data_IF_023945215740
#
_entry.id   IF_023945215740
#
_cell.length_a   1.000
_cell.length_b   1.000
_cell.length_c   1.000
_cell.angle_alpha   90.00
_cell.angle_beta   90.00
_cell.angle_gamma   90.00
#
_symmetry.space_group_name_H-M   'P 1'
#
loop_
_entity.id
_entity.type
_entity.pdbx_description
1 polymer ?
#
# COMPACT_ATOMS: atom_id res chain seq x y z
N UNK A 1 -11.24 0.73 9.69
CA UNK A 1 -11.42 1.60 10.77
C UNK A 1 -11.76 0.71 11.77
N UNK A 2 -11.75 1.06 13.51
CA UNK A 2 -12.04 0.44 14.31
C UNK A 2 -13.30 1.33 14.61
N UNK A 3 -14.07 0.91 15.85
CA UNK A 3 -15.14 2.12 16.20
C UNK A 3 -15.01 3.49 16.34
N UNK A 4 -15.54 4.22 15.81
CA UNK A 4 -15.36 5.61 16.09
C UNK A 4 -15.41 5.96 17.52
N UNK A 5 -14.74 6.76 18.21
CA UNK A 5 -14.41 6.88 19.58
C UNK A 5 -13.85 6.21 20.43
N UNK A 6 -13.78 4.45 19.80
CA UNK A 6 -12.50 3.70 20.90
C UNK A 6 -12.08 3.30 19.09
N UNK A 7 -10.81 3.27 19.35
CA UNK A 7 -10.22 3.27 18.50
C UNK A 7 -9.43 1.75 18.99
N UNK A 8 -9.14 1.19 19.78
CA UNK A 8 -8.68 0.34 20.74
C UNK A 8 -10.01 -0.93 21.32
N UNK A 9 -11.15 -1.03 20.81
CA UNK A 9 -12.28 -1.84 21.12
C UNK A 9 -12.16 -2.93 20.24
N UNK A 10 -12.31 -4.05 20.45
CA UNK A 10 -12.28 -5.56 20.23
C UNK A 10 -13.12 -5.74 19.68
N UNK A 11 -13.55 -6.60 18.40
CA UNK A 11 -12.19 -7.34 17.57
C UNK A 11 -11.45 -5.94 16.87
N UNK A 12 -10.08 -5.43 16.88
CA UNK A 12 -8.87 -4.42 16.59
C UNK A 12 -9.41 -5.27 14.71
N UNK A 13 -9.41 -3.78 13.66
CA UNK A 13 -9.56 -4.15 12.25
C UNK A 13 -8.08 -4.79 12.21
N UNK A 14 -7.92 -6.14 11.97
CA UNK A 14 -6.40 -6.52 11.44
C UNK A 14 -6.68 -7.13 9.92
N UNK A 15 -6.85 -6.46 8.83
CA UNK A 15 -7.07 -6.96 7.02
C UNK A 15 -5.62 -7.62 7.10
N UNK A 16 -5.82 -8.95 6.61
CA UNK A 16 -4.24 -9.10 5.47
C UNK A 16 -5.09 -8.89 4.22
N UNK A 17 -3.50 -8.32 3.41
CA UNK A 17 -4.34 -7.45 2.56
C UNK A 17 -3.09 -7.67 1.10
N UNK A 18 -3.13 -8.52 0.19
CA UNK A 18 -1.56 -8.69 -0.82
C UNK A 18 -2.35 -8.39 -2.24
N UNK A 19 -1.07 -8.46 -3.08
CA UNK A 19 -1.13 -7.82 -4.29
C UNK A 19 -2.22 -6.97 -4.87
N UNK A 20 -1.97 -5.68 -4.51
CA UNK A 20 -2.71 -4.75 -4.99
C UNK A 20 -1.99 -3.55 -5.66
N UNK A 21 -2.62 -2.96 -6.80
CA UNK A 21 -2.13 -1.86 -7.57
C UNK A 21 -3.25 -0.62 -7.40
N UNK A 22 -2.61 0.45 -6.80
CA UNK A 22 -3.45 1.85 -6.21
C UNK A 22 -3.15 2.94 -7.87
N UNK A 23 -3.50 2.79 -8.33
CA UNK A 23 -3.12 4.64 -9.40
C UNK A 23 -4.15 5.39 -9.07
N UNK A 24 -3.50 6.86 -8.33
CA UNK A 24 -4.15 7.81 -8.10
C UNK A 24 -4.33 8.63 -8.83
N UNK A 25 -5.22 9.94 -9.01
CA UNK A 25 -5.66 10.88 -9.85
C UNK A 25 -5.03 12.34 -8.64
N UNK A 26 -5.63 13.60 -10.04
CA UNK A 26 -5.36 14.78 -9.06
C UNK A 26 -7.00 14.89 -9.44
N UNK A 27 -7.89 14.27 -9.40
CA UNK A 27 -9.84 14.82 -9.95
C UNK A 27 -10.22 15.99 -8.76
N UNK A 28 -9.72 15.39 -7.46
CA UNK A 28 -10.46 15.99 -6.95
C UNK A 28 -9.95 17.19 -6.36
N UNK A 29 -8.61 17.77 -6.04
CA UNK A 29 -7.45 18.65 -6.26
C UNK A 29 -7.78 19.82 -5.05
N UNK A 30 -8.86 19.67 -3.76
CA UNK A 30 -9.06 19.74 -2.70
C UNK A 30 -8.54 19.72 -1.31
N UNK A 31 -8.92 18.18 -1.16
CA UNK A 31 -8.43 17.06 -0.07
C UNK A 31 -6.92 16.56 -0.15
N UNK A 32 -6.26 16.05 1.02
CA UNK A 32 -5.96 14.90 0.98
C UNK A 32 -6.29 13.92 0.28
N UNK A 33 -5.86 13.46 -0.57
CA UNK A 33 -6.06 12.02 -1.51
C UNK A 33 -5.06 10.93 -0.88
N UNK A 34 -5.25 10.42 -0.11
CA UNK A 34 -4.06 9.43 -0.08
C UNK A 34 -4.32 8.02 -1.04
N UNK A 35 -3.54 7.43 -1.30
CA UNK A 35 -3.54 6.13 -1.51
C UNK A 35 -3.96 5.06 -0.79
N UNK A 36 -3.03 5.01 0.14
CA UNK A 36 -3.48 4.22 1.28
C UNK A 36 -3.27 4.79 2.51
N UNK A 37 -4.85 5.52 3.50
CA UNK A 37 -5.22 5.46 4.72
C UNK A 37 -5.05 4.55 5.86
N UNK A 38 -3.81 4.52 6.47
CA UNK A 38 -3.87 3.58 7.85
C UNK A 38 -4.55 4.07 9.00
N UNK A 39 -5.24 4.14 9.54
CA UNK A 39 -5.89 5.20 10.93
C UNK A 39 -7.18 4.17 11.62
N UNK A 40 -7.33 4.84 12.38
CA UNK A 40 -8.54 4.44 13.70
C UNK A 40 -8.06 3.48 14.49
N UNK A 41 -7.05 2.94 14.61
CA UNK A 41 -6.02 1.96 14.99
C UNK A 41 -6.67 0.15 14.14
N UNK A 42 -5.97 0.66 12.48
CA UNK A 42 -6.32 -0.30 11.73
C UNK A 42 -4.68 -0.92 11.97
N UNK A 43 -4.76 -2.49 12.34
CA UNK A 43 -3.59 -2.90 12.70
C UNK A 43 -3.48 -4.28 11.71
N UNK A 44 -3.16 -3.57 10.35
CA UNK A 44 -3.39 -4.29 9.13
C UNK A 44 -2.13 -5.33 8.76
N UNK A 45 -1.71 -6.47 8.12
CA UNK A 45 -1.03 -6.77 7.03
C UNK A 45 -0.84 -6.79 5.68
N UNK A 46 -0.03 -5.79 5.27
CA UNK A 46 0.08 -5.18 4.06
C UNK A 46 0.94 -5.74 2.93
N UNK A 47 0.94 -7.11 1.90
CA UNK A 47 2.35 -7.22 0.93
C UNK A 47 1.89 -7.30 -0.48
N UNK A 48 3.02 -7.12 -1.14
CA UNK A 48 3.11 -6.22 -2.53
C UNK A 48 2.31 -5.48 -3.29
N UNK A 49 2.22 -4.56 -2.62
CA UNK A 49 1.55 -3.44 -3.15
C UNK A 49 2.18 -2.53 -3.94
N UNK A 50 1.52 -1.90 -5.32
CA UNK A 50 2.12 -0.92 -6.34
C UNK A 50 0.97 0.12 -5.56
N UNK A 51 1.93 1.24 -5.20
CA UNK A 51 0.87 2.41 -4.97
C UNK A 51 1.46 3.10 -6.51
N UNK A 52 0.56 4.74 -6.81
CA UNK A 52 1.36 5.42 -7.77
C UNK A 52 0.21 6.33 -7.93
N UNK A 53 0.45 7.18 -8.39
CA UNK A 53 0.16 8.71 -9.10
C UNK A 53 0.63 9.73 -9.57
N UNK A 54 0.30 10.50 -10.58
CA UNK A 54 0.49 11.48 -11.16
C UNK A 54 0.97 12.96 -10.43
N UNK A 55 1.61 13.47 -10.55
CA UNK A 55 2.21 14.64 -9.77
C UNK A 55 1.23 15.51 -9.22
N UNK A 56 0.72 16.23 -8.12
CA UNK A 56 -0.53 16.74 -7.12
C UNK A 56 -1.82 15.84 -7.13
N UNK A 57 -0.95 14.29 -6.96
CA UNK A 57 -1.71 13.40 -5.96
C UNK A 57 -1.43 13.96 -4.73
N UNK A 58 -2.02 13.47 -3.63
CA UNK A 58 -1.52 13.65 -2.20
C UNK A 58 -0.75 13.11 -1.57
N UNK A 59 -0.67 12.44 -0.19
CA UNK A 59 0.11 11.17 -0.11
C UNK A 59 -0.22 9.72 -0.66
N UNK A 60 1.05 8.95 -0.83
CA UNK A 60 0.82 7.63 -1.64
C UNK A 60 0.53 6.95 -0.37
N UNK A 61 0.92 7.12 1.04
CA UNK A 61 0.70 6.55 2.16
C UNK A 61 1.07 7.48 3.36
N UNK A 62 -0.15 7.34 4.02
CA UNK A 62 -0.30 7.89 5.43
C UNK A 62 -0.19 6.84 6.63
N UNK A 63 0.24 7.03 7.82
CA UNK A 63 -0.33 6.58 8.85
C UNK A 63 -0.81 7.51 9.97
N UNK A 64 -2.09 7.79 9.93
CA UNK A 64 -2.69 8.66 11.16
C UNK A 64 -3.47 7.63 11.89
N UNK A 65 -3.54 8.60 13.17
CA UNK A 65 -4.00 8.31 14.45
C UNK A 65 -2.91 7.42 15.39
N UNK A 66 -2.96 8.02 16.90
CA UNK A 66 -1.64 7.37 17.72
C UNK A 66 -1.94 5.74 17.56
N UNK A 67 -2.73 4.97 17.68
CA UNK A 67 -2.98 3.67 17.80
C UNK A 67 -2.76 3.39 16.74
N UNK A 68 -3.03 3.49 15.50
CA UNK A 68 -2.09 2.91 14.25
C UNK A 68 -0.77 3.25 13.88
N UNK A 69 -0.50 4.10 14.90
CA UNK A 69 1.26 4.74 14.68
C UNK A 69 1.98 3.41 15.84
N UNK A 70 0.90 3.43 17.08
CA UNK A 70 1.03 2.69 18.13
C UNK A 70 1.98 1.02 17.92
N UNK A 71 1.16 0.93 16.61
CA UNK A 71 0.61 -0.67 16.14
C UNK A 71 2.05 -0.56 15.25
N UNK A 72 2.08 0.42 13.99
CA UNK A 72 3.70 0.41 13.59
C UNK A 72 4.68 -0.14 14.01
N UNK A 73 4.93 0.77 15.06
CA UNK A 73 6.08 1.23 15.85
C UNK A 73 6.25 -0.54 16.86
N UNK A 74 5.07 -0.90 16.99
CA UNK A 74 5.24 -2.37 17.90
C UNK A 74 6.01 -3.56 16.11
N UNK A 75 5.77 -3.10 15.47
CA UNK A 75 5.22 -4.25 14.38
C UNK A 75 4.40 -5.10 14.07
N UNK A 76 3.09 -4.58 14.37
CA UNK A 76 2.08 -5.66 14.15
C UNK A 76 1.52 -5.11 12.93
N UNK A 77 1.42 -3.86 12.87
CA UNK A 77 0.85 -3.25 11.52
C UNK A 77 2.48 -3.39 10.31
N UNK A 78 2.29 -4.29 9.58
CA UNK A 78 2.87 -4.37 8.47
C UNK A 78 2.82 -3.99 7.08
N UNK A 79 3.82 -3.63 6.02
CA UNK A 79 3.84 -3.37 5.31
C UNK A 79 5.03 -3.87 4.13
N UNK A 80 4.75 -4.80 3.53
CA UNK A 80 6.13 -5.42 2.92
C UNK A 80 6.49 -5.99 1.37
N UNK A 81 7.51 -5.87 1.36
CA UNK A 81 7.43 -6.04 -0.32
C UNK A 81 6.93 -5.17 -1.32
N UNK A 82 6.83 -3.74 -1.08
CA UNK A 82 5.61 -2.98 -1.85
C UNK A 82 6.54 -1.96 -2.38
N UNK A 83 6.08 -1.44 -3.31
CA UNK A 83 6.72 -0.15 -4.03
C UNK A 83 5.65 1.31 -3.83
N UNK A 84 6.20 2.29 -3.72
CA UNK A 84 5.12 3.48 -3.52
C UNK A 84 6.53 3.93 -4.72
N UNK A 85 5.47 4.82 -5.69
CA UNK A 85 6.37 5.60 -6.72
C UNK A 85 4.94 6.99 -7.10
N UNK A 86 5.11 7.72 -5.86
CA UNK A 86 4.68 9.06 -5.53
C UNK A 86 5.67 10.33 -6.38
N UNK A 87 5.20 11.53 -6.93
CA UNK A 87 6.44 12.48 -7.34
C UNK A 87 6.81 13.36 -6.59
N UNK A 88 5.39 13.64 -5.64
CA UNK A 88 5.29 14.48 -4.52
C UNK A 88 4.86 13.98 -3.28
N UNK A 89 5.07 14.37 -1.96
CA UNK A 89 5.37 13.93 -0.66
C UNK A 89 4.71 12.28 -0.90
N UNK A 90 5.52 10.96 -0.94
CA UNK A 90 4.90 10.02 -1.34
C UNK A 90 4.50 9.36 0.03
N UNK A 91 5.25 9.69 1.33
CA UNK A 91 4.50 8.98 2.42
C UNK A 91 4.59 10.17 3.35
N UNK A 92 3.75 10.38 4.21
CA UNK A 92 3.34 11.54 5.23
C UNK A 92 2.92 10.76 6.42
N UNK A 93 3.92 11.68 7.64
CA UNK A 93 3.47 11.73 9.21
C UNK A 93 4.62 10.93 9.95
N UNK A 94 4.26 10.05 10.99
CA UNK A 94 5.48 9.55 12.25
C UNK A 94 4.83 8.89 12.38
N UNK A 95 5.47 7.70 12.93
CA UNK A 95 4.62 6.36 13.32
C UNK A 95 5.26 6.44 15.02
N UNK A 96 6.47 6.78 15.56
CA UNK A 96 6.40 7.45 16.44
C UNK A 96 7.76 8.49 16.76
N UNK A 97 8.08 9.03 18.33
CA UNK A 97 8.60 10.27 18.24
C UNK A 97 10.56 9.77 17.24
N UNK A 98 10.31 10.56 16.79
CA UNK A 98 11.84 10.72 15.57
C UNK A 98 11.70 9.35 14.43
N UNK A 99 10.44 8.97 14.31
CA UNK A 99 10.94 7.84 13.09
C UNK A 99 9.28 8.60 12.56
N UNK A 100 9.76 8.72 10.88
CA UNK A 100 8.74 8.94 9.66
C UNK A 100 7.94 7.72 9.83
N UNK A 101 6.54 7.80 8.73
CA UNK A 101 5.99 7.01 8.22
C UNK A 101 6.83 6.21 6.86
N UNK A 102 7.55 7.40 6.32
CA UNK A 102 8.58 6.88 5.41
C UNK A 102 9.84 5.88 5.65
N UNK A 103 10.53 6.69 7.04
CA UNK A 103 11.85 5.64 7.36
C UNK A 103 11.32 3.96 7.82
N UNK A 104 9.75 4.30 8.26
CA UNK A 104 9.17 3.18 9.09
C UNK A 104 8.78 2.12 7.81
N UNK A 105 8.17 2.53 6.29
CA UNK A 105 8.41 2.27 5.16
C UNK A 105 9.02 1.67 4.85
N UNK A 106 10.80 2.46 4.38
CA UNK A 106 11.73 1.40 3.90
C UNK A 106 12.36 0.41 4.93
N UNK A 107 12.27 0.52 6.62
CA UNK A 107 12.93 -0.63 7.08
C UNK A 107 11.85 -2.19 6.66
N UNK A 108 10.85 -1.92 6.18
CA UNK A 108 10.44 -3.20 6.11
C UNK A 108 10.82 -3.87 5.11
N UNK A 109 10.77 -4.78 5.22
CA UNK A 109 11.21 -6.32 4.33
C UNK A 109 10.91 -5.51 3.06
N UNK A 110 11.65 -5.68 2.02
CA UNK A 110 11.65 -5.39 0.69
C UNK A 110 10.89 -4.28 -0.22
N UNK A 111 10.81 -3.78 0.90
CA UNK A 111 10.09 -2.36 0.35
C UNK A 111 10.76 -1.67 0.00
N UNK A 112 10.29 -0.72 -1.37
CA UNK A 112 11.21 0.51 -2.05
C UNK A 112 10.06 1.83 -2.42
N UNK A 113 10.85 3.16 -2.75
CA UNK A 113 10.60 3.93 -3.05
C UNK A 113 11.03 4.25 -4.42
N UNK A 114 10.04 4.48 -5.66
CA UNK A 114 10.35 4.96 -7.17
C UNK A 114 10.23 5.83 -7.29
N UNK A 115 10.63 6.64 -8.56
CA UNK A 115 10.23 7.88 -8.92
C UNK A 115 9.02 8.55 -9.31
N UNK A 116 8.69 7.77 -9.84
CA UNK A 116 6.98 8.03 -10.71
C UNK A 116 6.17 6.44 -11.66
N UNK A 117 5.26 6.47 -11.91
CA UNK A 117 4.54 5.70 -12.34
C UNK A 117 4.96 5.13 -13.05
N UNK A 118 5.77 5.87 -14.32
CA UNK A 118 6.84 4.99 -15.12
C UNK A 118 7.59 3.95 -14.96
N UNK A 119 7.99 3.67 -13.78
CA UNK A 119 8.93 3.71 -13.15
C UNK A 119 8.57 2.04 -12.24
N UNK A 120 7.42 1.91 -12.35
CA UNK A 120 6.83 0.64 -11.61
C UNK A 120 5.67 -0.10 -12.55
N UNK A 121 4.65 0.75 -13.43
CA UNK A 121 3.71 0.28 -14.37
C UNK A 121 3.83 0.38 -16.18
N UNK A 122 3.64 -0.36 -16.56
CA UNK A 122 3.66 -0.67 -17.87
C UNK A 122 1.91 -0.38 -18.44
N UNK A 123 1.36 0.42 -18.16
CA UNK A 123 -0.41 0.19 -18.18
C UNK A 123 -0.52 -0.21 -16.85
N UNK A 124 -1.23 -0.78 -16.82
CA UNK A 124 -1.87 -1.44 -15.93
C UNK A 124 -0.82 -2.78 -15.10
N UNK A 125 0.42 -3.10 -15.74
CA UNK A 125 1.22 -4.37 -16.15
C UNK A 125 2.03 -3.96 -14.75
N UNK A 126 2.23 -4.57 -14.10
CA UNK A 126 3.79 -4.36 -13.29
C UNK A 126 4.94 -4.86 -13.94
N UNK A 127 5.68 -3.81 -13.70
CA UNK A 127 7.26 -3.80 -14.13
C UNK A 127 8.10 -4.21 -13.20
N UNK A 128 9.18 -3.76 -13.09
CA UNK A 128 10.28 -3.75 -12.00
C UNK A 128 9.43 -3.17 -10.80
N UNK A 129 9.05 -4.32 -9.89
CA UNK A 129 8.86 -3.90 -8.05
C UNK A 129 9.70 -4.94 -6.94
N UNK A 130 10.81 -5.73 -7.17
CA UNK A 130 11.35 -6.37 -6.89
C UNK A 130 10.69 -7.89 -6.41
N UNK A 131 11.10 -8.93 -5.33
CA UNK A 131 10.95 -9.94 -4.89
C UNK A 131 8.87 -9.92 -4.56
N UNK A 132 8.58 -10.37 -4.83
CA UNK A 132 7.39 -10.68 -3.98
C UNK A 132 7.12 -11.54 -2.85
N UNK A 133 6.68 -11.20 -2.14
CA UNK A 133 6.76 -12.35 -0.70
C UNK A 133 5.24 -13.30 -1.15
N UNK A 134 5.40 -14.69 -0.90
CA UNK A 134 4.86 -15.26 -1.03
C UNK A 134 3.71 -15.61 0.23
N UNK A 135 2.38 -14.94 0.23
CA UNK A 135 1.37 -14.64 1.10
C UNK A 135 0.86 -16.04 1.28
N UNK A 136 0.66 -17.39 0.78
CA UNK A 136 0.44 -18.63 0.94
C UNK A 136 0.19 -19.13 2.32
N UNK A 137 1.86 -19.58 2.85
CA UNK A 137 2.24 -19.30 3.88
C UNK A 137 1.27 -18.84 5.24
N UNK A 138 1.01 -17.27 4.45
CA UNK A 138 0.27 -16.55 5.80
C UNK A 138 -0.49 -16.57 6.25
N UNK A 139 -1.13 -17.25 4.95
CA UNK A 139 -3.21 -17.68 5.28
C UNK A 139 -3.18 -18.07 3.91
N UNK A 140 -3.65 -19.68 4.13
CA UNK A 140 -4.18 -20.33 3.15
C UNK A 140 -5.39 -19.96 1.72
N UNK A 141 -5.82 -19.08 2.20
CA UNK A 141 -6.52 -18.14 1.49
C UNK A 141 -5.85 -17.54 -0.04
N UNK A 142 -4.94 -16.96 0.17
CA UNK A 142 -3.95 -16.41 -1.23
C UNK A 142 -2.99 -17.50 -2.03
N UNK A 143 -2.99 -17.35 -3.40
CA UNK A 143 -2.68 -18.18 -3.76
C UNK A 143 -1.15 -17.71 -3.76
N UNK A 144 -0.15 -18.73 -4.61
CA UNK A 144 1.80 -18.34 -4.83
C UNK A 144 1.67 -17.53 -5.89
N UNK A 145 2.01 -16.43 -5.79
CA UNK A 145 2.32 -15.35 -6.95
C UNK A 145 3.89 -14.62 -6.76
N UNK A 146 4.26 -14.25 -7.70
CA UNK A 146 6.00 -14.23 -7.85
C UNK A 146 6.16 -12.77 -8.23
N UNK A 147 4.92 -11.85 -8.54
CA UNK A 147 5.06 -10.48 -8.55
C UNK A 147 4.43 -9.69 -7.66
N UNK A 148 4.37 -8.65 -7.18
CA UNK A 148 4.10 -7.53 -6.97
C UNK A 148 3.24 -6.62 -7.80
N UNK A 149 1.79 -5.95 -6.85
CA UNK A 149 1.19 -5.57 -7.46
C UNK A 149 -0.13 -6.57 -8.24
N UNK A 150 -1.65 -5.70 -8.56
CA UNK A 150 -2.16 -6.91 -8.67
C UNK A 150 -1.84 -7.82 -10.56
N UNK A 151 -1.83 -7.20 -11.54
CA UNK A 151 -1.52 -7.85 -12.61
C UNK A 151 0.07 -7.85 -12.81
N UNK A 152 0.07 -9.03 -13.41
CA UNK A 152 1.66 -8.70 -14.61
C UNK A 152 1.10 -8.91 -15.36
N UNK A 153 2.31 -8.81 -16.79
CA UNK A 153 2.47 -9.15 -17.95
C UNK A 153 2.09 -10.79 -18.46
N UNK A 154 2.78 -11.92 -17.55
CA UNK A 154 2.54 -12.95 -17.54
C UNK A 154 1.14 -13.87 -16.54
N UNK A 155 0.32 -12.21 -15.98
CA UNK A 155 -0.77 -13.22 -15.87
C UNK A 155 -1.93 -11.83 -15.56
N UNK A 156 -2.56 -11.85 -17.23
CA UNK A 156 -3.20 -10.81 -16.85
C UNK A 156 -4.58 -11.47 -16.64
N UNK A 157 -5.08 -11.48 -15.22
CA UNK A 157 -6.40 -11.98 -15.01
C UNK A 157 -7.95 -10.69 -15.05
N UNK A 158 -7.67 -9.85 -15.59
CA UNK A 158 -8.42 -8.91 -16.17
C UNK A 158 -8.74 -8.89 -17.21
N UNK A 159 -8.33 -9.78 -18.33
CA UNK A 159 -8.49 -10.02 -19.58
C UNK A 159 -10.40 -10.25 -20.04
N UNK A 160 -10.91 -9.63 -20.68
CA UNK A 160 -12.20 -10.19 -21.24
C UNK A 160 -13.52 -9.68 -20.08
N UNK A 161 -13.35 -9.59 -19.05
CA UNK A 161 -14.52 -8.76 -17.68
C UNK A 161 -14.12 -7.39 -17.22
N UNK A 162 -12.89 -6.82 -17.85
CA UNK A 162 -12.44 -5.29 -17.11
C UNK A 162 -12.97 -4.50 -18.52
N UNK A 163 -13.72 -2.98 -18.33
CA UNK A 163 -13.46 -2.01 -18.97
C UNK A 163 -12.25 -0.82 -19.20
N UNK A 164 -11.92 -0.75 -19.84
CA UNK A 164 -10.82 0.53 -20.15
C UNK A 164 -9.38 0.21 -19.43
N UNK A 165 -8.84 -0.89 -19.09
CA UNK A 165 -7.76 -1.38 -18.33
C UNK A 165 -6.78 -1.63 -19.51
N UNK A 166 -7.57 -2.64 -20.73
CA UNK A 166 -6.71 -3.10 -21.49
C UNK A 166 -7.14 -2.68 -23.40
N UNK A 167 -7.31 -1.41 -23.37
CA UNK A 167 -7.63 -0.85 -24.26
C UNK A 167 -6.63 0.07 -24.80
#
# INVERSE_FOLDING_TARGET
DNQSGNFTALPISNPIIANMTIIGNTFDGTDDSEGVLLRAGTNAQLANFVITGPAGMGECLEIESAESQAMAAAGTLTMTNSVIACPTEAVKGNVASGVTTSAWFLGQTGNKLAADQAAVLNGIFTIDTGAAKDMKPVNAFFDTVTFTGAVSQSNNWTAGWTVGLND
#
